data_IF_525514924653
#
_entry.id   IF_525514924653
#
_cell.length_a   1.000
_cell.length_b   1.000
_cell.length_c   1.000
_cell.angle_alpha   90.00
_cell.angle_beta   90.00
_cell.angle_gamma   90.00
#
_symmetry.space_group_name_H-M   'P 1'
#
loop_
_entity.id
_entity.type
_entity.pdbx_description
1 polymer ?
#
# COMPACT_ATOMS: atom_id res chain seq x y z
N UNK A 1 -22.17 -3.87 -24.76
CA UNK A 1 -20.78 -5.11 -24.44
C UNK A 1 -20.60 -4.98 -22.89
N UNK A 2 -20.95 -6.11 -22.23
CA UNK A 2 -20.34 -5.38 -21.31
C UNK A 2 -18.99 -5.99 -21.16
N UNK A 3 -18.34 -4.73 -20.00
CA UNK A 3 -17.00 -4.60 -19.81
C UNK A 3 -16.74 -5.93 -18.88
N UNK A 4 -15.77 -6.90 -19.52
CA UNK A 4 -15.20 -7.59 -19.25
C UNK A 4 -14.46 -6.86 -17.75
N UNK A 5 -14.74 -7.56 -16.27
CA UNK A 5 -14.30 -7.18 -14.97
C UNK A 5 -13.33 -7.80 -14.68
N UNK A 6 -12.37 -8.15 -14.20
CA UNK A 6 -10.93 -9.30 -13.84
C UNK A 6 -11.15 -9.07 -12.23
N UNK A 7 -11.69 -10.06 -11.14
CA UNK A 7 -11.65 -9.61 -9.79
C UNK A 7 -10.04 -10.04 -9.52
N UNK A 8 -9.57 -9.16 -8.69
CA UNK A 8 -8.11 -8.71 -8.13
C UNK A 8 -8.00 -9.26 -7.02
N UNK A 9 -9.33 -8.87 -6.33
CA UNK A 9 -9.18 -9.02 -4.68
C UNK A 9 -10.73 -8.56 -4.28
N UNK A 10 -10.86 -9.27 -3.13
CA UNK A 10 -12.18 -9.36 -1.91
C UNK A 10 -12.10 -9.17 -0.65
N UNK A 11 -12.56 -8.61 -0.21
CA UNK A 11 -12.46 -8.21 1.46
C UNK A 11 -13.67 -8.45 2.51
N UNK A 12 -13.72 -9.52 3.35
CA UNK A 12 -14.84 -9.07 4.25
C UNK A 12 -14.16 -8.04 5.45
N UNK A 13 -15.58 -7.05 5.76
CA UNK A 13 -14.88 -6.12 7.07
C UNK A 13 -16.55 -6.15 8.23
N UNK A 14 -16.84 -6.62 9.14
CA UNK A 14 -17.59 -6.52 10.15
C UNK A 14 -17.72 -5.84 11.14
N UNK A 15 -17.85 -4.89 11.44
CA UNK A 15 -17.51 -4.15 12.78
C UNK A 15 -19.32 -3.26 12.87
N UNK A 16 -20.47 -4.39 13.35
CA UNK A 16 -21.87 -3.76 13.19
C UNK A 16 -22.24 -3.60 11.87
N UNK A 17 -21.73 -3.23 10.89
CA UNK A 17 -22.47 -3.64 9.84
C UNK A 17 -21.49 -4.51 8.78
N UNK A 18 -21.68 -5.37 8.17
CA UNK A 18 -21.11 -6.19 7.27
C UNK A 18 -20.77 -5.50 5.53
N UNK A 19 -19.61 -5.23 5.44
CA UNK A 19 -19.09 -4.49 4.28
C UNK A 19 -18.37 -5.51 3.26
N UNK A 20 -18.56 -6.04 2.17
CA UNK A 20 -17.68 -6.41 1.42
C UNK A 20 -17.07 -5.78 0.37
N UNK A 21 -16.27 -5.17 0.27
CA UNK A 21 -14.89 -4.85 -0.49
C UNK A 21 -14.57 -5.61 -2.10
N UNK A 22 -14.33 -5.06 -2.68
CA UNK A 22 -14.05 -5.59 -4.20
C UNK A 22 -13.06 -4.65 -5.07
N UNK A 23 -11.94 -5.38 -4.99
CA UNK A 23 -10.99 -4.37 -6.93
C UNK A 23 -11.28 -5.26 -7.78
N UNK A 24 -11.29 -4.81 -8.74
CA UNK A 24 -11.93 -5.06 -10.48
C UNK A 24 -11.01 -4.47 -11.30
N UNK A 25 -9.70 -5.17 -12.21
CA UNK A 25 -9.21 -4.60 -12.95
C UNK A 25 -9.71 -4.96 -14.36
N UNK A 26 -10.43 -3.38 -15.30
CA UNK A 26 -11.60 -3.59 -16.40
C UNK A 26 -10.90 -2.05 -17.32
N UNK A 27 -11.31 -2.42 -18.23
CA UNK A 27 -11.11 -0.93 -19.17
C UNK A 27 -12.32 -0.13 -19.14
N UNK A 28 -12.03 1.09 -18.61
CA UNK A 28 -12.96 2.33 -18.57
C UNK A 28 -12.64 3.30 -19.42
N UNK A 29 -13.73 4.08 -20.33
CA UNK A 29 -13.32 4.67 -21.07
C UNK A 29 -12.08 4.50 -21.84
N UNK A 30 -11.84 4.15 -22.30
CA UNK A 30 -10.86 2.72 -23.49
C UNK A 30 -9.41 3.02 -22.55
N UNK A 31 -9.42 3.38 -21.27
CA UNK A 31 -8.17 3.26 -20.08
C UNK A 31 -8.01 1.79 -19.47
N UNK A 32 -7.13 1.80 -18.66
CA UNK A 32 -6.74 0.93 -17.57
C UNK A 32 -7.33 1.21 -16.95
N UNK A 33 -8.44 0.95 -15.96
CA UNK A 33 -8.62 1.17 -14.42
C UNK A 33 -9.10 0.30 -14.10
N UNK A 34 -8.24 0.07 -12.38
CA UNK A 34 -8.77 -0.35 -11.12
C UNK A 34 -9.36 -0.08 -10.45
N UNK A 35 -11.07 -0.30 -10.13
CA UNK A 35 -12.01 0.39 -9.54
C UNK A 35 -12.25 -0.79 -7.83
N UNK A 36 -12.34 0.10 -7.06
CA UNK A 36 -12.32 -0.30 -6.03
C UNK A 36 -13.92 0.00 -5.52
N UNK A 37 -14.59 -0.94 -5.27
CA UNK A 37 -16.07 -0.85 -4.95
C UNK A 37 -16.54 -1.58 -3.54
N UNK A 38 -17.74 -1.35 -2.75
CA UNK A 38 -18.03 -1.80 -2.05
C UNK A 38 -19.42 -2.84 -1.80
N UNK A 39 -20.14 -3.03 -1.00
CA UNK A 39 -21.25 -3.66 -0.88
C UNK A 39 -21.78 -3.64 0.97
N UNK A 40 -22.79 -3.32 1.37
CA UNK A 40 -23.16 -3.34 2.50
C UNK A 40 -24.21 -4.35 2.45
N UNK A 41 -24.93 -5.15 3.07
CA UNK A 41 -25.22 -6.44 2.89
C UNK A 41 -26.99 -5.90 2.76
N UNK A 42 -27.96 -6.40 1.70
CA UNK A 42 -28.53 -6.27 1.60
C UNK A 42 -28.78 -5.07 0.59
N UNK A 43 -27.82 -3.85 0.03
CA UNK A 43 -27.44 -3.12 -0.32
C UNK A 43 -26.85 -3.43 -1.96
N UNK A 44 -27.02 -2.20 -3.15
CA UNK A 44 -26.44 -2.26 -3.96
C UNK A 44 -24.86 -2.14 -4.17
N UNK A 45 -24.26 -2.54 -4.76
CA UNK A 45 -23.09 -2.62 -5.05
C UNK A 45 -22.22 -0.87 -4.98
N UNK A 46 -21.87 -0.10 -4.35
CA UNK A 46 -20.91 1.48 -4.49
C UNK A 46 -19.74 1.58 -5.18
N UNK A 47 -19.63 2.13 -6.11
CA UNK A 47 -18.39 2.05 -6.84
C UNK A 47 -17.87 3.48 -5.80
N UNK A 48 -16.57 3.66 -5.36
CA UNK A 48 -16.10 5.03 -4.85
C UNK A 48 -14.77 5.66 -5.42
N UNK A 49 -13.76 4.71 -5.42
CA UNK A 49 -12.23 4.50 -6.02
C UNK A 49 -12.38 4.29 -7.93
N UNK A 50 -11.87 4.86 -8.26
CA UNK A 50 -10.95 4.69 -9.66
C UNK A 50 -9.61 5.43 -9.86
N UNK A 51 -9.10 3.93 -10.37
CA UNK A 51 -7.51 4.34 -10.42
C UNK A 51 -6.99 4.18 -11.95
N UNK A 52 -6.82 5.10 -12.56
CA UNK A 52 -6.24 4.94 -14.45
C UNK A 52 -5.04 5.38 -14.50
N UNK A 53 -4.15 4.81 -15.60
CA UNK A 53 -3.03 4.26 -15.63
C UNK A 53 -2.56 3.96 -16.99
N UNK A 54 -1.75 4.11 -17.04
CA UNK A 54 -0.82 3.86 -18.44
C UNK A 54 -0.64 2.21 -18.72
N UNK A 55 -0.76 1.69 -19.96
CA UNK A 55 -0.06 -0.08 -20.04
C UNK A 55 1.45 -0.05 -19.79
N UNK A 56 2.43 0.95 -19.74
CA UNK A 56 3.44 0.89 -19.15
C UNK A 56 3.69 1.10 -17.92
N UNK A 57 3.03 1.53 -17.02
CA UNK A 57 2.69 0.65 -15.78
C UNK A 57 2.42 -0.63 -14.99
N UNK A 58 2.20 -1.47 -15.87
CA UNK A 58 1.98 -2.98 -15.71
C UNK A 58 3.20 -3.53 -15.77
N UNK A 59 4.18 -2.64 -16.56
CA UNK A 59 5.52 -3.42 -16.84
C UNK A 59 6.55 -4.02 -15.88
N UNK A 60 5.79 -3.96 -14.50
CA UNK A 60 6.68 -4.16 -13.26
C UNK A 60 5.98 -5.11 -12.04
N UNK A 61 5.96 -6.25 -11.92
CA UNK A 61 5.15 -7.11 -11.04
C UNK A 61 6.27 -7.47 -9.78
N UNK A 62 5.82 -7.73 -9.05
CA UNK A 62 6.45 -8.19 -7.77
C UNK A 62 5.35 -8.85 -7.20
N UNK A 63 6.27 -9.99 -5.75
CA UNK A 63 5.36 -10.33 -5.61
C UNK A 63 4.58 -9.79 -4.37
N UNK A 64 5.31 -8.68 -3.60
CA UNK A 64 4.89 -7.91 -2.80
C UNK A 64 4.04 -6.68 -2.74
N UNK A 65 4.16 -6.79 -4.34
CA UNK A 65 3.03 -5.58 -4.72
C UNK A 65 1.44 -6.11 -5.61
N UNK A 66 0.64 -5.76 -4.92
CA UNK A 66 -0.80 -6.06 -5.31
C UNK A 66 -1.95 -5.09 -5.02
N UNK A 67 -2.99 -5.17 -5.91
CA UNK A 67 -4.30 -4.18 -5.85
C UNK A 67 -4.68 -4.65 -4.31
N UNK A 68 -4.47 -6.20 -4.02
CA UNK A 68 -5.09 -6.77 -2.84
C UNK A 68 -4.55 -5.33 -1.40
N UNK A 69 -3.60 -5.10 -1.27
CA UNK A 69 -2.61 -4.45 -0.49
C UNK A 69 -3.20 -2.82 -0.23
N UNK A 70 -3.87 -2.20 -1.13
CA UNK A 70 -4.87 -1.40 -1.42
C UNK A 70 -5.57 -1.00 -0.92
N UNK A 71 -6.70 -2.28 -1.12
CA UNK A 71 -7.59 -2.30 0.16
C UNK A 71 -7.65 -2.31 1.87
N UNK A 72 -6.21 -2.34 2.23
CA UNK A 72 -6.04 -2.62 3.35
C UNK A 72 -4.65 -1.32 3.67
N UNK A 73 -5.03 0.11 3.47
CA UNK A 73 -4.11 0.74 3.62
C UNK A 73 -3.79 1.38 4.65
N UNK A 74 -2.44 1.79 5.40
CA UNK A 74 -2.10 2.17 6.89
C UNK A 74 -2.02 4.14 6.31
N UNK A 75 -2.64 4.22 5.32
CA UNK A 75 -2.55 5.71 5.00
C UNK A 75 -4.15 6.35 4.40
N UNK A 76 -4.22 7.51 3.86
CA UNK A 76 -5.50 7.90 3.19
C UNK A 76 -5.48 7.29 1.96
N UNK A 77 -4.31 6.35 1.44
CA UNK A 77 -5.29 5.65 -0.11
C UNK A 77 -6.47 4.36 0.28
N UNK A 78 -6.55 4.01 1.25
CA UNK A 78 -7.64 2.97 1.32
C UNK A 78 -9.00 3.46 2.14
N UNK A 79 -10.19 2.54 1.77
CA UNK A 79 -11.17 2.90 2.55
C UNK A 79 -11.46 2.51 3.70
N UNK A 80 -10.73 1.49 4.11
CA UNK A 80 -10.96 0.78 5.54
C UNK A 80 -9.15 0.12 6.01
N UNK A 81 -9.05 0.13 6.96
CA UNK A 81 -7.94 -0.61 8.04
C UNK A 81 -8.72 -1.95 8.54
N UNK A 82 -8.69 -2.94 7.45
CA UNK A 82 -8.74 -4.09 8.45
C UNK A 82 -7.38 -4.90 9.02
N UNK A 83 -7.68 -4.10 10.36
CA UNK A 83 -6.13 -4.05 11.03
C UNK A 83 -6.06 -5.81 11.34
N UNK A 84 -6.56 -6.80 11.06
CA UNK A 84 -5.86 -8.21 10.94
C UNK A 84 -5.49 -8.83 10.08
N UNK A 85 -5.46 -7.59 8.43
CA UNK A 85 -4.85 -8.18 7.54
C UNK A 85 -3.59 -7.41 7.96
N UNK A 86 -3.71 -6.03 8.00
CA UNK A 86 -2.25 -5.09 8.53
C UNK A 86 -1.45 -5.78 9.62
N UNK A 87 -1.84 -6.25 10.49
CA UNK A 87 -0.76 -6.82 11.66
C UNK A 87 0.10 -8.26 11.36
N UNK A 88 -0.62 -8.52 10.13
CA UNK A 88 0.44 -9.82 9.72
C UNK A 88 0.63 -10.09 8.22
N UNK A 89 0.69 -9.12 7.61
CA UNK A 89 0.54 -9.02 6.06
C UNK A 89 2.07 -8.87 6.23
N UNK A 90 3.23 -8.57 7.03
CA UNK A 90 4.47 -8.78 6.78
C UNK A 90 4.79 -10.07 6.70
N UNK A 91 4.09 -10.73 7.95
CA UNK A 91 4.84 -12.34 8.65
C UNK A 91 4.10 -13.08 7.52
N UNK A 92 2.58 -13.21 6.77
CA UNK A 92 2.24 -13.46 5.82
C UNK A 92 2.72 -13.67 4.49
N UNK A 93 4.12 -12.89 4.00
CA UNK A 93 4.89 -12.65 2.94
C UNK A 93 4.32 -11.69 1.89
N UNK A 94 3.26 -10.64 2.40
CA UNK A 94 2.22 -9.95 1.78
C UNK A 94 2.95 -8.66 1.21
N UNK A 95 3.12 -8.07 2.20
CA UNK A 95 4.17 -6.82 2.50
C UNK A 95 5.59 -7.06 2.53
N UNK A 96 6.59 -5.76 2.31
CA UNK A 96 7.70 -5.94 2.99
C UNK A 96 7.53 -4.89 4.04
N UNK A 97 6.73 -4.08 4.53
CA UNK A 97 6.59 -3.51 5.52
C UNK A 97 5.10 -2.85 5.67
N UNK A 98 4.76 -2.85 6.70
CA UNK A 98 3.65 -2.48 7.39
C UNK A 98 3.19 -2.00 8.69
N UNK A 99 2.63 -0.10 8.58
CA UNK A 99 2.14 -0.37 10.08
C UNK A 99 1.04 -1.04 10.80
N UNK A 100 1.11 -1.38 11.96
CA UNK A 100 0.43 -2.47 12.69
C UNK A 100 -0.61 -1.88 13.51
N UNK A 101 -1.88 -1.86 13.81
CA UNK A 101 -3.01 -1.25 14.69
C UNK A 101 -3.22 -2.40 15.89
N UNK A 102 -2.37 -2.77 16.85
CA UNK A 102 -3.23 -3.54 17.83
C UNK A 102 -4.25 -3.37 18.63
N UNK A 103 -5.44 -4.02 18.57
CA UNK A 103 -6.42 -3.76 19.38
C UNK A 103 -6.26 -3.60 20.49
N UNK A 104 -5.53 -4.49 21.35
CA UNK A 104 -5.20 -4.32 22.87
C UNK A 104 -4.08 -4.56 23.38
N UNK A 105 -3.44 -4.34 24.06
CA UNK A 105 -1.57 -4.23 24.86
C UNK A 105 -1.31 -6.12 24.67
N UNK A 106 -2.54 -7.23 24.93
CA UNK A 106 -2.06 -8.04 25.10
C UNK A 106 -1.87 -8.65 23.40
N UNK A 107 -2.37 -8.46 22.20
CA UNK A 107 -2.26 -8.49 20.68
C UNK A 107 -0.87 -7.70 20.42
N UNK A 108 -0.31 -6.73 20.67
CA UNK A 108 0.51 -5.81 21.12
C UNK A 108 1.72 -6.72 21.44
N UNK A 109 1.65 -6.77 22.42
CA UNK A 109 2.85 -8.04 22.87
C UNK A 109 3.42 -9.00 22.40
N UNK A 110 1.90 -9.78 21.72
CA UNK A 110 2.21 -11.15 21.01
C UNK A 110 2.86 -10.73 19.15
N UNK A 111 1.88 -9.77 18.78
CA UNK A 111 2.96 -9.39 17.56
C UNK A 111 4.64 -9.02 17.85
N UNK A 112 4.88 -8.35 18.83
CA UNK A 112 6.08 -7.82 19.36
C UNK A 112 6.91 -9.38 19.77
N UNK A 113 6.57 -10.36 20.21
CA UNK A 113 6.89 -11.71 20.20
C UNK A 113 7.51 -12.48 19.25
N UNK A 114 6.57 -12.43 18.49
CA UNK A 114 6.37 -13.45 17.55
C UNK A 114 7.22 -12.74 16.24
N UNK A 115 7.89 -11.71 16.04
CA UNK A 115 8.88 -11.14 15.23
C UNK A 115 10.00 -11.01 15.53
N UNK A 116 10.71 -11.44 16.34
CA UNK A 116 11.88 -10.91 17.52
C UNK A 116 13.08 -11.13 16.44
N UNK A 117 13.34 -12.42 15.63
CA UNK A 117 14.18 -13.41 14.97
C UNK A 117 14.28 -12.98 13.45
N UNK A 118 13.17 -12.87 12.52
CA UNK A 118 13.35 -12.67 11.26
C UNK A 118 12.84 -11.61 10.77
N UNK A 119 12.24 -10.47 11.57
CA UNK A 119 11.68 -9.17 11.34
C UNK A 119 12.12 -8.15 12.12
N UNK A 120 11.69 -6.66 12.16
CA UNK A 120 11.90 -5.50 12.65
C UNK A 120 10.47 -5.30 12.99
N UNK A 121 10.66 -5.34 13.96
CA UNK A 121 8.66 -4.71 15.19
C UNK A 121 9.78 -3.61 16.02
N UNK A 122 9.02 -2.14 15.88
CA UNK A 122 9.12 -1.33 17.22
C UNK A 122 8.01 -0.31 17.31
N UNK A 123 7.96 0.21 18.81
CA UNK A 123 6.88 1.20 18.65
C UNK A 123 6.42 2.08 17.49
N UNK A 124 5.35 2.88 16.80
CA UNK A 124 5.42 3.73 15.83
C UNK A 124 5.52 5.16 17.07
N UNK A 125 6.26 6.09 16.77
CA UNK A 125 6.40 7.21 17.35
C UNK A 125 5.52 8.09 18.41
N UNK A 126 6.07 7.64 19.53
CA UNK A 126 5.16 7.50 20.93
C UNK A 126 4.25 8.66 21.28
N UNK A 127 4.13 9.60 20.48
CA UNK A 127 3.29 11.14 20.51
C UNK A 127 1.95 11.19 20.40
N UNK A 128 1.41 10.00 19.50
CA UNK A 128 0.13 10.22 19.10
C UNK A 128 -1.06 8.42 19.32
N UNK A 129 0.00 7.54 18.81
CA UNK A 129 -0.69 6.30 18.97
C UNK A 129 -0.02 5.64 19.76
N UNK A 130 -0.83 5.23 20.96
CA UNK A 130 -0.53 4.10 22.17
C UNK A 130 0.18 2.91 22.00
N UNK A 131 -0.67 2.46 20.80
CA UNK A 131 -0.41 1.02 20.32
C UNK A 131 -0.07 0.72 18.92
N UNK A 132 0.53 1.79 18.33
CA UNK A 132 0.87 1.57 16.62
C UNK A 132 2.28 0.87 17.08
N UNK A 133 2.61 0.07 15.88
CA UNK A 133 3.60 -0.93 15.81
C UNK A 133 4.07 -0.86 14.26
N UNK A 134 5.95 -0.63 13.83
CA UNK A 134 5.93 -0.52 12.67
C UNK A 134 6.65 -1.53 12.29
N UNK A 135 6.26 -2.75 11.30
CA UNK A 135 6.67 -3.96 11.47
C UNK A 135 7.18 -4.30 9.99
N UNK A 136 8.85 -4.46 9.70
CA UNK A 136 9.34 -4.69 8.50
C UNK A 136 9.64 -5.71 8.86
N UNK A 137 10.17 -6.13 7.25
CA UNK A 137 10.99 -7.44 6.69
C UNK A 137 12.74 -6.86 7.01
N UNK A 138 13.24 -7.57 7.35
CA UNK A 138 15.22 -7.22 7.43
C UNK A 138 16.20 -6.82 5.99
N UNK A 139 16.85 -5.88 6.00
CA UNK A 139 17.46 -5.37 4.53
C UNK A 139 16.88 -3.85 4.26
N UNK A 140 17.03 -3.97 2.88
CA UNK A 140 16.69 -2.92 2.46
C UNK A 140 16.02 -3.09 0.84
N UNK A 141 15.44 -1.71 0.27
CA UNK A 141 14.48 -1.84 -1.04
C UNK A 141 15.22 -2.64 -1.81
N UNK A 142 16.12 -2.95 -2.21
CA UNK A 142 17.46 -3.14 -2.99
C UNK A 142 17.49 -4.99 -3.05
N UNK A 143 17.13 -5.52 -1.39
CA UNK A 143 16.65 -7.09 -1.57
C UNK A 143 15.53 -7.28 -2.05
N UNK A 144 14.77 -6.84 -2.27
CA UNK A 144 13.01 -6.56 -2.69
C UNK A 144 12.83 -6.45 -3.93
N UNK A 145 13.57 -5.34 -4.68
CA UNK A 145 12.82 -4.92 -5.84
C UNK A 145 14.16 -4.33 -6.43
N UNK A 146 13.84 -4.46 -8.05
CA UNK A 146 14.52 -3.87 -9.10
C UNK A 146 14.49 -2.59 -9.43
N UNK A 147 15.61 -1.58 -8.66
CA UNK A 147 14.96 0.07 -8.54
C UNK A 147 15.50 0.43 -10.12
N UNK A 148 16.02 -0.39 -10.82
CA UNK A 148 16.10 0.22 -12.56
C UNK A 148 15.13 0.24 -13.03
N UNK A 149 14.78 -0.82 -12.88
CA UNK A 149 13.29 -1.55 -13.38
C UNK A 149 12.43 -0.46 -13.13
N UNK A 150 11.97 -0.28 -12.07
CA UNK A 150 10.90 0.59 -10.91
C UNK A 150 11.33 1.96 -11.80
N UNK A 151 12.38 2.37 -11.85
CA UNK A 151 12.90 3.76 -12.61
C UNK A 151 12.28 3.99 -13.65
N UNK A 152 12.27 3.54 -14.88
CA UNK A 152 11.98 3.06 -15.69
C UNK A 152 10.67 2.73 -16.10
N UNK A 153 9.76 2.25 -15.53
CA UNK A 153 8.49 2.39 -15.30
C UNK A 153 7.96 3.96 -15.22
N UNK A 154 8.01 4.30 -14.02
CA UNK A 154 7.64 5.96 -13.90
C UNK A 154 8.52 7.30 -14.88
N UNK A 155 9.40 6.64 -15.31
CA UNK A 155 10.21 7.37 -16.33
C UNK A 155 9.66 7.10 -17.90
N UNK A 156 8.97 5.92 -18.28
CA UNK A 156 7.87 5.59 -19.26
C UNK A 156 6.49 5.73 -18.92
N UNK A 157 6.20 6.61 -18.00
CA UNK A 157 4.98 7.14 -17.36
C UNK A 157 5.04 8.49 -17.35
N UNK A 158 5.99 9.50 -17.91
CA UNK A 158 6.28 10.65 -17.90
C UNK A 158 6.43 11.27 -16.37
N UNK A 159 6.90 10.32 -15.87
CA UNK A 159 7.24 10.61 -14.07
C UNK A 159 8.75 10.18 -13.81
N UNK A 160 9.78 11.74 -14.10
CA UNK A 160 11.03 11.92 -13.90
C UNK A 160 11.33 11.67 -12.09
N UNK A 161 11.74 10.69 -11.47
CA UNK A 161 11.92 10.33 -9.96
C UNK A 161 13.57 11.05 -9.82
N UNK A 162 13.93 11.32 -8.86
CA UNK A 162 15.19 12.05 -8.89
C UNK A 162 16.52 10.71 -7.94
N UNK A 163 17.29 10.41 -9.02
CA UNK A 163 18.20 9.45 -9.05
C UNK A 163 18.47 9.13 -7.96
N UNK A 164 19.23 10.69 -7.64
CA UNK A 164 20.30 10.42 -6.29
C UNK A 164 19.53 9.65 -4.83
N UNK A 165 18.42 10.90 -4.70
CA UNK A 165 17.06 10.43 -3.67
C UNK A 165 16.65 9.01 -3.68
N UNK A 166 16.67 8.30 -4.84
CA UNK A 166 16.36 6.94 -4.81
C UNK A 166 17.54 6.02 -4.92
N UNK A 167 18.37 6.62 -5.12
CA UNK A 167 19.59 5.46 -4.47
C UNK A 167 19.62 5.74 -3.64
N UNK A 168 19.44 6.85 -2.56
CA UNK A 168 19.90 6.82 -1.14
C UNK A 168 18.75 5.93 -0.37
N UNK A 169 17.18 6.10 -0.35
CA UNK A 169 16.13 5.62 -0.06
C UNK A 169 15.93 4.05 -0.43
N UNK A 170 16.97 3.37 -1.06
CA UNK A 170 16.59 2.35 -1.54
C UNK A 170 18.03 1.45 -0.86
N UNK A 171 18.88 2.19 -0.64
CA UNK A 171 19.82 1.94 0.35
C UNK A 171 19.32 2.33 1.56
N UNK A 172 18.34 2.57 2.62
CA UNK A 172 18.31 2.24 3.20
C UNK A 172 17.34 1.54 4.36
N UNK A 173 17.98 0.93 5.29
CA UNK A 173 17.86 -0.39 6.38
C UNK A 173 15.71 -0.12 6.72
N UNK A 174 15.02 -1.10 6.32
CA UNK A 174 13.79 -1.14 6.41
C UNK A 174 13.44 -0.55 7.13
N UNK A 175 13.96 -0.81 8.67
CA UNK A 175 13.31 -0.11 10.06
C UNK A 175 13.76 0.78 9.99
N UNK A 176 14.63 2.18 9.15
CA UNK A 176 14.89 3.55 9.16
C UNK A 176 13.60 4.11 8.81
N UNK A 177 12.65 3.51 8.25
CA UNK A 177 11.62 4.39 7.21
C UNK A 177 10.38 4.92 8.92
N UNK A 178 10.56 3.65 9.81
CA UNK A 178 9.79 4.18 11.07
C UNK A 178 10.06 5.95 11.72
N UNK A 179 11.64 6.13 11.05
CA UNK A 179 12.23 7.46 11.75
C UNK A 179 11.78 8.75 11.29
N UNK A 180 11.37 9.33 10.92
CA UNK A 180 11.55 11.18 10.20
C UNK A 180 12.60 11.17 10.14
N UNK A 181 13.08 11.32 10.96
CA UNK A 181 14.68 12.11 10.84
C UNK A 181 15.69 11.32 10.28
N UNK A 182 15.70 10.21 9.76
CA UNK A 182 16.24 9.52 8.82
C UNK A 182 15.86 9.27 7.75
N UNK A 183 14.72 9.06 7.29
CA UNK A 183 13.98 8.71 6.08
C UNK A 183 13.78 10.29 5.16
N UNK A 184 13.57 10.67 6.11
CA UNK A 184 13.60 12.67 5.60
C UNK A 184 11.81 12.52 5.64
N UNK A 185 11.16 11.63 5.56
CA UNK A 185 9.61 11.96 5.29
C UNK A 185 8.63 11.26 6.41
N UNK A 186 7.31 11.64 6.86
CA UNK A 186 6.80 11.18 7.74
C UNK A 186 5.70 9.74 6.84
N UNK A 187 5.50 8.66 7.42
CA UNK A 187 5.14 7.38 6.61
C UNK A 187 3.28 7.82 6.64
N UNK A 188 2.79 8.59 6.90
CA UNK A 188 1.50 8.32 7.14
C UNK A 188 1.07 10.02 6.56
N UNK A 189 1.94 11.20 6.35
CA UNK A 189 1.95 12.48 6.04
C UNK A 189 3.14 12.61 4.77
N UNK A 190 2.83 11.67 3.80
CA UNK A 190 4.16 11.76 2.55
C UNK A 190 3.84 12.14 1.54
N UNK A 191 4.48 13.38 0.93
CA UNK A 191 4.27 13.70 -0.13
C UNK A 191 6.01 13.82 -0.75
N UNK A 192 5.53 14.16 -2.37
CA UNK A 192 6.74 14.18 -3.07
C UNK A 192 6.69 12.84 -3.51
N UNK A 193 7.15 12.98 -5.52
CA UNK A 193 6.78 11.70 -5.71
C UNK A 193 7.54 10.53 -5.78
N UNK A 194 9.37 10.83 -4.91
CA UNK A 194 10.01 9.82 -4.77
C UNK A 194 9.69 9.12 -3.76
N UNK A 195 8.77 10.22 -2.21
CA UNK A 195 8.69 9.28 -1.21
C UNK A 195 7.39 8.60 -1.46
N UNK A 196 6.30 8.87 -2.19
CA UNK A 196 4.98 8.27 -2.84
C UNK A 196 5.44 6.84 -3.59
N UNK A 197 6.59 7.11 -4.39
CA UNK A 197 7.09 5.82 -4.88
C UNK A 197 7.33 4.23 -3.93
N UNK A 198 8.42 5.24 -3.10
CA UNK A 198 8.73 4.36 -1.87
C UNK A 198 7.52 3.70 -1.12
N UNK A 199 7.36 4.99 -0.26
CA UNK A 199 5.97 4.40 0.69
C UNK A 199 5.04 3.31 -0.08
N UNK A 200 4.64 3.36 -1.36
CA UNK A 200 4.14 2.15 -2.34
C UNK A 200 4.56 0.89 -1.91
N UNK A 201 5.81 0.97 -2.26
CA UNK A 201 6.80 -0.03 -2.17
C UNK A 201 6.53 -0.80 -0.90
N UNK A 202 6.89 0.22 -0.24
CA UNK A 202 7.18 -1.01 1.30
C UNK A 202 5.60 -1.13 2.10
N UNK A 203 4.31 -0.50 1.87
CA UNK A 203 3.07 -1.18 2.07
C UNK A 203 2.22 -1.64 1.06
N UNK A 204 3.36 -2.35 -0.51
CA UNK A 204 2.60 -3.42 -1.18
C UNK A 204 1.65 -2.68 -1.77
N UNK A 205 2.09 -1.68 -2.60
CA UNK A 205 0.61 -0.85 -3.26
C UNK A 205 1.30 -0.57 -4.77
N UNK A 206 0.82 -1.75 -5.67
CA UNK A 206 1.22 -1.99 -7.33
C UNK A 206 1.74 -0.21 -7.60
N UNK A 207 2.79 -0.49 -8.31
CA UNK A 207 3.09 0.69 -9.12
C UNK A 207 2.56 1.50 -9.79
N UNK A 208 1.40 1.18 -10.53
CA UNK A 208 0.35 1.68 -11.46
C UNK A 208 -0.63 2.26 -10.65
N UNK A 209 -1.27 1.88 -9.06
CA UNK A 209 -1.86 2.61 -8.09
C UNK A 209 -0.87 4.30 -7.86
N UNK A 210 0.55 4.28 -7.29
CA UNK A 210 1.20 5.18 -7.17
C UNK A 210 1.51 5.74 -8.28
N UNK A 211 1.59 5.54 -9.42
CA UNK A 211 1.53 6.68 -10.80
C UNK A 211 -0.19 7.42 -11.06
N UNK A 212 -1.13 6.66 -10.82
CA UNK A 212 -2.54 7.14 -10.83
C UNK A 212 -2.22 8.10 -9.85
N UNK A 213 -1.45 8.67 -8.54
CA UNK A 213 -1.93 9.08 -7.43
C UNK A 213 -0.85 10.21 -7.96
N UNK A 214 0.36 10.41 -8.37
CA UNK A 214 1.41 11.25 -8.94
C UNK A 214 0.59 11.85 -9.97
N UNK A 215 -0.49 11.43 -10.66
CA UNK A 215 -0.43 11.61 -12.54
C UNK A 215 -2.14 12.76 -11.65
N UNK A 216 -2.72 12.80 -10.36
CA UNK A 216 -3.86 12.74 -10.13
C UNK A 216 -5.10 11.98 -10.64
N UNK A 217 -4.76 11.28 -11.24
CA UNK A 217 -5.46 10.11 -11.95
C UNK A 217 -6.70 8.96 -11.48
N UNK A 218 -7.05 9.44 -10.41
CA UNK A 218 -7.67 9.06 -9.07
C UNK A 218 -9.29 9.89 -9.25
N UNK A 219 -10.37 9.16 -9.63
CA UNK A 219 -11.81 9.54 -8.92
C UNK A 219 -12.27 8.84 -7.67
N UNK A 220 -12.55 10.13 -6.59
CA UNK A 220 -13.16 9.82 -5.23
C UNK A 220 -14.82 10.23 -5.98
N UNK A 221 -15.56 9.64 -5.82
CA UNK A 221 -16.89 9.47 -5.65
C UNK A 221 -17.47 11.05 -3.85
N UNK A 222 -17.49 11.58 -3.96
CA UNK A 222 -18.06 12.51 -2.55
C UNK A 222 -19.05 11.59 -2.15
N UNK A 223 -18.59 11.49 -0.91
CA UNK A 223 -19.72 9.83 -0.42
C UNK A 223 -20.19 11.31 0.92
#
# INVERSE_FOLDING_TARGET
MVEEKELLGHAKYDKGVILDFYVYRHKKDGRNCVSLSYIEEGKEEVWFRDFFYDDAACAYQNEYLSWYNLIFCSNNYGPIPVVKYMNHAVQDGKKIAATVYPVDSNEYMTIMRETFEDYYCFPYNVEEYSLMLYVSRKGTLNDYFDKDAIMKVYKDCDIDLDKERMDELFSLELKDFAKKETCGFMLHECYGSENLAVLGLLFGYPIESTIALLKDDITMLDI
#
